data_IF_649738823655
#
_entry.id   IF_649738823655
#
_cell.length_a   1.000
_cell.length_b   1.000
_cell.length_c   1.000
_cell.angle_alpha   90.00
_cell.angle_beta   90.00
_cell.angle_gamma   90.00
#
_symmetry.space_group_name_H-M   'P 1'
#
loop_
_entity.id
_entity.type
_entity.pdbx_description
1 polymer ?
#
# COMPACT_ATOMS: atom_id res chain seq x y z
N UNK A 1 -69.84 -21.37 -47.00
CA UNK A 1 -69.33 -22.53 -46.13
C UNK A 1 -68.16 -23.48 -47.06
N UNK A 2 -67.51 -23.38 -46.22
CA UNK A 2 -65.96 -23.52 -46.24
C UNK A 2 -66.27 -24.99 -45.63
N UNK A 3 -65.78 -26.34 -46.96
CA UNK A 3 -65.38 -27.44 -46.67
C UNK A 3 -64.13 -27.61 -45.81
N UNK A 4 -64.07 -28.04 -44.74
CA UNK A 4 -62.77 -28.36 -43.97
C UNK A 4 -62.23 -29.75 -44.68
N UNK A 5 -61.90 -29.17 -45.71
CA UNK A 5 -60.42 -30.20 -45.89
C UNK A 5 -59.65 -30.95 -45.63
N UNK A 6 -59.40 -32.01 -45.21
CA UNK A 6 -58.90 -32.75 -44.38
C UNK A 6 -57.36 -32.44 -44.29
N UNK A 7 -56.68 -31.61 -43.68
CA UNK A 7 -55.48 -31.58 -43.84
C UNK A 7 -54.22 -32.93 -43.88
N UNK A 8 -53.09 -32.86 -44.77
CA UNK A 8 -52.13 -34.08 -44.71
C UNK A 8 -51.45 -33.84 -43.73
N UNK A 9 -51.03 -34.90 -42.77
CA UNK A 9 -50.35 -35.40 -41.76
C UNK A 9 -49.22 -36.03 -42.05
N UNK A 10 -48.36 -35.55 -42.08
CA UNK A 10 -46.67 -36.34 -41.97
C UNK A 10 -46.45 -36.74 -40.52
N UNK A 11 -45.78 -38.04 -40.22
CA UNK A 11 -44.98 -39.28 -39.58
C UNK A 11 -44.52 -37.86 -38.03
N UNK A 12 -43.82 -36.73 -38.58
CA UNK A 12 -43.61 -36.06 -37.53
C UNK A 12 -44.28 -35.23 -37.27
N UNK A 13 -45.73 -35.15 -37.48
CA UNK A 13 -46.82 -34.48 -37.09
C UNK A 13 -46.90 -33.09 -37.98
N UNK A 14 -46.17 -32.87 -38.90
CA UNK A 14 -46.13 -31.53 -40.10
C UNK A 14 -47.80 -31.43 -40.80
N UNK A 15 -48.14 -30.75 -40.95
CA UNK A 15 -49.38 -30.65 -41.16
C UNK A 15 -49.66 -29.39 -42.97
N UNK A 16 -50.24 -30.24 -43.51
CA UNK A 16 -49.93 -29.67 -45.26
C UNK A 16 -51.33 -29.41 -45.99
N UNK A 17 -51.78 -28.63 -46.50
CA UNK A 17 -53.03 -28.55 -47.30
C UNK A 17 -52.96 -29.72 -48.03
N UNK A 18 -54.11 -30.44 -48.29
CA UNK A 18 -54.22 -31.37 -48.91
C UNK A 18 -54.32 -30.90 -50.48
N UNK A 19 -53.33 -30.96 -51.53
CA UNK A 19 -53.68 -29.84 -52.32
C UNK A 19 -54.26 -31.85 -53.65
N UNK A 20 -54.56 -31.11 -54.49
CA UNK A 20 -55.00 -32.64 -55.94
C UNK A 20 -53.35 -32.31 -56.76
N UNK A 21 -52.79 -32.86 -56.11
CA UNK A 21 -51.10 -32.81 -57.16
C UNK A 21 -50.46 -34.12 -56.58
N UNK A 22 -49.92 -35.13 -57.69
CA UNK A 22 -48.72 -35.69 -57.71
C UNK A 22 -48.28 -36.15 -56.63
N UNK A 23 -47.78 -34.68 -55.95
CA UNK A 23 -46.48 -34.60 -54.90
C UNK A 23 -47.27 -34.64 -53.29
N UNK A 24 -48.93 -34.15 -53.27
CA UNK A 24 -49.16 -34.09 -52.38
C UNK A 24 -49.91 -36.25 -52.05
N UNK A 25 -50.59 -36.66 -53.25
CA UNK A 25 -50.87 -38.03 -53.25
C UNK A 25 -49.91 -38.71 -53.00
N UNK A 26 -48.29 -39.12 -52.57
CA UNK A 26 -47.41 -39.35 -52.84
C UNK A 26 -47.41 -39.04 -51.62
N UNK A 27 -46.65 -38.16 -50.82
CA UNK A 27 -46.90 -37.64 -49.68
C UNK A 27 -48.46 -38.16 -48.17
N UNK A 28 -49.29 -38.29 -49.30
CA UNK A 28 -50.37 -38.92 -48.59
C UNK A 28 -50.42 -40.50 -48.56
N UNK A 29 -49.45 -41.26 -49.20
CA UNK A 29 -49.52 -42.06 -49.44
C UNK A 29 -48.49 -42.79 -48.65
N UNK A 30 -47.33 -41.88 -48.38
CA UNK A 30 -45.60 -42.75 -47.89
C UNK A 30 -45.97 -41.73 -46.50
N UNK A 31 -46.53 -40.50 -46.07
CA UNK A 31 -46.56 -40.04 -44.59
C UNK A 31 -45.15 -39.71 -44.20
N UNK A 32 -44.82 -39.54 -46.18
CA UNK A 32 -43.68 -39.01 -45.53
C UNK A 32 -43.42 -37.79 -46.39
N UNK A 33 -42.03 -36.89 -45.93
CA UNK A 33 -41.70 -35.77 -46.80
C UNK A 33 -41.84 -36.35 -48.50
N UNK A 34 -41.76 -35.55 -49.32
CA UNK A 34 -42.06 -35.97 -50.88
C UNK A 34 -40.84 -35.67 -51.02
N UNK A 35 -40.50 -37.05 -51.75
CA UNK A 35 -39.02 -37.16 -52.50
C UNK A 35 -37.67 -37.45 -51.27
N UNK A 36 -38.21 -38.35 -49.94
CA UNK A 36 -37.20 -38.22 -48.83
C UNK A 36 -35.76 -39.02 -48.97
N UNK A 37 -35.89 -39.97 -49.56
CA UNK A 37 -34.97 -40.60 -49.89
C UNK A 37 -33.60 -39.65 -50.40
N UNK A 38 -34.26 -38.54 -51.68
CA UNK A 38 -33.40 -37.55 -52.08
C UNK A 38 -32.91 -36.83 -51.04
N UNK A 39 -34.07 -36.57 -50.45
CA UNK A 39 -33.64 -35.09 -49.50
C UNK A 39 -32.31 -35.72 -48.34
N UNK A 40 -32.85 -36.67 -48.02
CA UNK A 40 -31.40 -37.57 -47.29
C UNK A 40 -29.99 -37.46 -48.05
N UNK A 41 -30.06 -38.20 -49.19
CA UNK A 41 -28.96 -38.39 -49.87
C UNK A 41 -28.17 -36.82 -50.25
N UNK A 42 -29.05 -35.85 -50.47
CA UNK A 42 -28.69 -34.71 -50.93
C UNK A 42 -28.17 -33.87 -49.61
N UNK A 43 -29.04 -34.00 -48.21
CA UNK A 43 -28.22 -33.42 -47.87
C UNK A 43 -27.13 -33.08 -47.23
N UNK A 44 -25.78 -33.88 -47.21
CA UNK A 44 -24.70 -33.83 -47.09
C UNK A 44 -23.70 -32.79 -48.08
N UNK A 45 -24.59 -32.37 -49.36
CA UNK A 45 -23.78 -31.30 -49.81
C UNK A 45 -24.26 -30.15 -49.52
N UNK A 46 -25.63 -29.78 -48.35
CA UNK A 46 -25.82 -28.84 -48.11
C UNK A 46 -25.19 -28.00 -46.94
N UNK A 47 -24.52 -26.53 -47.33
CA UNK A 47 -23.93 -25.92 -45.91
C UNK A 47 -24.63 -26.10 -44.92
N UNK A 48 -24.23 -26.15 -43.74
CA UNK A 48 -24.69 -25.52 -42.26
C UNK A 48 -24.93 -24.49 -42.05
N UNK A 49 -26.17 -24.57 -41.80
CA UNK A 49 -26.79 -22.80 -41.65
C UNK A 49 -26.50 -22.10 -43.25
N UNK A 50 -27.22 -22.54 -44.04
CA UNK A 50 -27.58 -22.31 -45.89
C UNK A 50 -28.61 -21.06 -45.23
N UNK A 51 -28.30 -20.39 -46.09
CA UNK A 51 -29.57 -19.64 -46.91
C UNK A 51 -29.90 -20.28 -48.38
N UNK A 52 -31.53 -21.27 -48.52
CA UNK A 52 -31.94 -21.58 -49.29
C UNK A 52 -32.94 -21.11 -50.26
N UNK A 53 -32.83 -20.87 -51.61
CA UNK A 53 -33.84 -20.68 -52.25
C UNK A 53 -35.07 -21.50 -52.85
N UNK A 54 -35.83 -22.20 -52.53
CA UNK A 54 -36.94 -22.70 -53.00
C UNK A 54 -37.49 -22.18 -53.71
N UNK A 55 -37.32 -22.36 -55.32
CA UNK A 55 -38.08 -21.61 -56.54
C UNK A 55 -39.32 -22.18 -56.45
N UNK A 56 -39.90 -23.38 -56.39
CA UNK A 56 -41.26 -23.86 -56.31
C UNK A 56 -41.81 -24.06 -54.96
N UNK A 57 -42.86 -23.49 -54.66
CA UNK A 57 -43.80 -23.60 -53.35
C UNK A 57 -44.36 -24.92 -53.59
N UNK A 58 -44.49 -25.69 -54.74
CA UNK A 58 -45.27 -27.27 -54.75
C UNK A 58 -43.84 -27.78 -54.11
N UNK A 59 -42.69 -27.46 -53.68
CA UNK A 59 -42.14 -28.41 -52.37
C UNK A 59 -41.79 -27.86 -51.19
N UNK A 60 -42.92 -26.76 -51.01
CA UNK A 60 -43.05 -26.92 -49.24
C UNK A 60 -42.78 -27.46 -48.50
N UNK A 61 -42.93 -29.07 -48.63
CA UNK A 61 -42.08 -30.16 -47.89
C UNK A 61 -40.59 -30.12 -47.77
N UNK A 62 -39.72 -29.87 -48.88
CA UNK A 62 -38.67 -29.85 -49.17
C UNK A 62 -38.18 -28.65 -47.87
N UNK A 63 -38.70 -26.96 -48.15
CA UNK A 63 -38.22 -26.09 -47.12
C UNK A 63 -38.62 -26.58 -45.99
N UNK A 64 -39.29 -26.83 -45.64
CA UNK A 64 -39.87 -27.62 -44.47
C UNK A 64 -38.92 -29.00 -43.88
N UNK A 65 -38.54 -29.05 -44.92
CA UNK A 65 -37.33 -30.63 -44.47
C UNK A 65 -35.95 -29.90 -44.16
N UNK A 66 -35.88 -28.85 -44.78
CA UNK A 66 -34.21 -28.43 -45.11
C UNK A 66 -34.43 -27.29 -43.49
N UNK A 67 -35.61 -26.87 -43.04
CA UNK A 67 -35.11 -26.51 -41.63
C UNK A 67 -35.56 -27.01 -40.87
N UNK A 68 -35.86 -28.01 -40.57
CA UNK A 68 -36.03 -29.05 -39.43
C UNK A 68 -34.89 -29.87 -39.52
N UNK A 69 -34.67 -30.50 -40.09
CA UNK A 69 -33.77 -31.51 -40.42
C UNK A 69 -32.08 -31.15 -41.24
N UNK A 70 -32.17 -29.84 -42.03
CA UNK A 70 -30.98 -29.88 -42.52
C UNK A 70 -30.63 -28.61 -42.16
N UNK A 71 -30.51 -28.37 -40.89
CA UNK A 71 -30.04 -27.02 -40.47
C UNK A 71 -30.10 -25.95 -41.06
N UNK A 72 -30.63 -26.03 -41.73
CA UNK A 72 -30.57 -24.39 -42.91
C UNK A 72 -31.25 -23.31 -41.83
N UNK A 73 -30.46 -22.08 -41.89
CA UNK A 73 -30.94 -21.08 -41.31
C UNK A 73 -32.10 -20.14 -41.19
N UNK A 74 -32.68 -19.89 -43.08
CA UNK A 74 -33.63 -19.40 -43.96
C UNK A 74 -33.58 -20.32 -44.61
N UNK A 75 -34.95 -20.62 -45.20
CA UNK A 75 -35.48 -20.68 -46.44
C UNK A 75 -36.28 -19.66 -47.06
N UNK A 76 -36.37 -19.07 -48.13
CA UNK A 76 -36.83 -18.62 -49.30
C UNK A 76 -38.08 -18.99 -49.97
N UNK A 77 -38.94 -19.14 -49.82
CA UNK A 77 -40.16 -19.80 -51.02
C UNK A 77 -40.70 -18.57 -51.55
N UNK A 78 -40.37 -19.28 -53.21
CA UNK A 78 -40.68 -18.00 -53.92
C UNK A 78 -42.15 -18.69 -54.37
N UNK A 79 -43.07 -17.98 -54.68
CA UNK A 79 -44.54 -18.34 -55.31
C UNK A 79 -44.94 -16.85 -56.37
N UNK A 80 -45.26 -17.19 -57.34
CA UNK A 80 -45.71 -16.06 -58.29
C UNK A 80 -47.20 -15.75 -57.96
N UNK A 81 -48.09 -16.82 -57.80
CA UNK A 81 -49.16 -16.97 -58.09
C UNK A 81 -50.08 -16.76 -56.41
N UNK A 82 -51.05 -15.92 -56.22
CA UNK A 82 -51.42 -15.30 -54.84
C UNK A 82 -52.09 -16.56 -54.57
N UNK A 83 -52.84 -17.56 -55.13
CA UNK A 83 -53.57 -18.48 -54.53
C UNK A 83 -52.77 -19.49 -53.79
N UNK A 84 -51.61 -19.49 -54.36
CA UNK A 84 -50.88 -20.65 -54.04
C UNK A 84 -49.91 -20.32 -53.28
N UNK A 85 -49.59 -18.71 -52.70
CA UNK A 85 -49.02 -18.29 -51.89
C UNK A 85 -49.45 -18.57 -51.00
N UNK A 86 -50.52 -18.07 -50.54
CA UNK A 86 -51.92 -18.10 -49.42
C UNK A 86 -51.27 -19.52 -49.07
N UNK A 87 -51.63 -20.56 -50.04
CA UNK A 87 -51.93 -22.20 -48.77
C UNK A 87 -50.36 -22.09 -48.60
N UNK A 88 -49.18 -22.12 -49.24
CA UNK A 88 -47.88 -22.11 -48.42
C UNK A 88 -47.48 -21.36 -47.84
N UNK A 89 -47.78 -20.15 -47.45
CA UNK A 89 -47.67 -19.44 -45.95
C UNK A 89 -48.53 -20.07 -45.07
N UNK A 90 -49.74 -20.47 -45.52
CA UNK A 90 -50.90 -21.23 -44.39
C UNK A 90 -50.14 -22.49 -43.69
N UNK A 91 -49.15 -23.32 -44.84
CA UNK A 91 -48.24 -24.35 -44.49
C UNK A 91 -47.20 -24.31 -43.65
N UNK A 92 -46.83 -23.38 -44.00
CA UNK A 92 -45.33 -22.70 -43.02
C UNK A 92 -46.00 -22.42 -41.47
N UNK A 93 -46.87 -21.48 -41.62
CA UNK A 93 -47.63 -20.99 -40.34
C UNK A 93 -47.80 -21.77 -39.60
N UNK A 94 -48.85 -22.60 -39.76
CA UNK A 94 -49.45 -23.83 -39.19
C UNK A 94 -48.34 -24.88 -38.85
N UNK A 95 -47.11 -25.03 -38.90
CA UNK A 95 -46.42 -26.01 -38.45
C UNK A 95 -45.26 -24.77 -37.22
N UNK A 96 -45.41 -23.08 -37.51
CA UNK A 96 -44.72 -22.45 -36.43
C UNK A 96 -43.44 -22.62 -36.75
N UNK A 97 -42.97 -22.70 -37.99
CA UNK A 97 -41.45 -22.57 -39.15
C UNK A 97 -41.43 -20.60 -39.22
N UNK A 98 -40.61 -20.15 -37.99
CA UNK A 98 -39.87 -18.94 -38.31
C UNK A 98 -38.82 -18.84 -39.01
N UNK A 99 -38.41 -20.07 -39.29
CA UNK A 99 -37.05 -20.05 -40.57
C UNK A 99 -37.52 -19.91 -42.07
N UNK A 100 -38.98 -19.98 -42.20
CA UNK A 100 -39.33 -20.06 -43.49
C UNK A 100 -39.61 -18.69 -44.36
N UNK A 101 -39.61 -18.10 -45.06
CA UNK A 101 -40.41 -16.99 -45.17
C UNK A 101 -41.07 -16.54 -46.98
N UNK A 102 -42.13 -17.07 -46.66
CA UNK A 102 -43.08 -17.14 -48.37
C UNK A 102 -42.55 -15.41 -48.85
N UNK A 103 -42.26 -15.73 -50.12
CA UNK A 103 -42.18 -14.07 -51.14
C UNK A 103 -42.73 -14.43 -52.20
N UNK A 104 -43.72 -13.46 -52.61
CA UNK A 104 -44.33 -13.58 -53.91
C UNK A 104 -42.93 -12.38 -54.62
N UNK A 105 -42.33 -12.90 -56.06
CA UNK A 105 -41.42 -12.41 -56.13
C UNK A 105 -41.90 -11.47 -57.83
N UNK A 106 -41.41 -10.03 -58.19
CA UNK A 106 -41.62 -9.94 -59.13
C UNK A 106 -39.80 -9.76 -59.80
N UNK A 107 -40.21 -10.88 -60.96
CA UNK A 107 -38.81 -11.39 -61.61
C UNK A 107 -38.08 -10.43 -62.19
N UNK A 108 -38.38 -9.17 -62.71
CA UNK A 108 -38.10 -8.31 -64.23
C UNK A 108 -37.40 -7.31 -62.98
N UNK A 109 -38.19 -6.88 -62.01
CA UNK A 109 -37.67 -5.58 -61.33
C UNK A 109 -36.56 -6.10 -59.75
N UNK A 110 -36.45 -7.72 -60.05
CA UNK A 110 -35.39 -8.63 -58.53
C UNK A 110 -36.40 -7.91 -57.48
N UNK A 111 -37.71 -7.43 -57.15
CA UNK A 111 -38.28 -7.00 -56.12
C UNK A 111 -39.36 -8.12 -55.33
N UNK A 112 -39.05 -8.22 -54.05
CA UNK A 112 -39.44 -9.20 -53.59
C UNK A 112 -40.58 -9.10 -52.37
N UNK A 113 -41.87 -9.75 -52.36
CA UNK A 113 -42.57 -8.53 -51.70
C UNK A 113 -43.23 -10.17 -50.17
N UNK A 114 -43.11 -9.51 -49.27
CA UNK A 114 -43.69 -10.43 -48.18
C UNK A 114 -45.18 -9.92 -48.22
N UNK A 115 -46.20 -11.04 -48.17
CA UNK A 115 -48.08 -10.70 -47.82
C UNK A 115 -48.13 -10.99 -46.05
N UNK A 116 -48.57 -9.81 -45.48
CA UNK A 116 -48.97 -10.10 -43.71
C UNK A 116 -50.71 -9.58 -44.15
N UNK A 117 -51.24 -11.07 -44.40
CA UNK A 117 -52.83 -10.11 -44.47
C UNK A 117 -52.72 -9.41 -45.84
N UNK A 118 -53.66 -7.96 -45.87
CA UNK A 118 -53.55 -7.15 -47.01
C UNK A 118 -52.08 -6.04 -46.61
N UNK A 119 -51.35 -6.47 -45.81
CA UNK A 119 -50.12 -5.25 -45.76
C UNK A 119 -48.75 -5.92 -46.63
N UNK A 120 -48.37 -5.48 -47.69
CA UNK A 120 -47.56 -5.44 -48.74
C UNK A 120 -46.17 -5.26 -47.81
N UNK A 121 -44.74 -6.00 -47.73
CA UNK A 121 -43.52 -5.62 -46.55
C UNK A 121 -42.68 -6.09 -48.40
N UNK A 122 -41.96 -4.94 -48.66
CA UNK A 122 -40.44 -5.74 -49.53
C UNK A 122 -39.65 -6.05 -48.40
N UNK A 123 -39.20 -7.36 -49.24
CA UNK A 123 -38.24 -8.03 -48.33
C UNK A 123 -37.10 -7.62 -49.50
N UNK A 124 -35.88 -8.12 -49.17
CA UNK A 124 -34.66 -7.78 -49.56
C UNK A 124 -33.89 -9.21 -48.95
N UNK A 125 -34.09 -10.65 -50.28
CA UNK A 125 -33.46 -11.58 -49.39
C UNK A 125 -31.91 -11.80 -49.41
N UNK A 126 -31.54 -12.60 -48.41
CA UNK A 126 -29.73 -12.68 -48.30
C UNK A 126 -29.39 -13.55 -49.46
N UNK A 127 -28.21 -13.37 -49.70
CA UNK A 127 -27.54 -14.07 -51.09
C UNK A 127 -27.93 -15.71 -50.32
N UNK A 128 -27.97 -16.17 -51.61
CA UNK A 128 -28.72 -17.89 -51.40
C UNK A 128 -27.26 -18.84 -51.40
N UNK A 129 -26.93 -19.54 -50.51
CA UNK A 129 -25.94 -20.55 -50.16
C UNK A 129 -26.08 -21.89 -50.93
N UNK A 130 -27.71 -22.22 -51.13
CA UNK A 130 -28.29 -22.99 -52.02
C UNK A 130 -29.41 -22.58 -52.78
N UNK A 131 -29.72 -22.93 -54.06
CA UNK A 131 -30.66 -22.79 -54.90
C UNK A 131 -31.20 -23.83 -55.00
N UNK A 132 -32.48 -24.50 -55.06
CA UNK A 132 -33.19 -25.29 -55.23
C UNK A 132 -34.53 -24.82 -56.75
N UNK A 133 -34.07 -25.72 -58.13
CA UNK A 133 -35.08 -25.22 -58.39
C UNK A 133 -35.77 -26.68 -59.56
N UNK A 134 -36.60 -26.61 -59.15
CA UNK A 134 -37.85 -27.45 -60.24
C UNK A 134 -37.72 -27.72 -61.51
N UNK A 135 -38.11 -28.96 -62.18
CA UNK A 135 -38.63 -28.86 -63.32
C UNK A 135 -38.84 -27.26 -64.24
N UNK A 136 -40.32 -27.05 -63.48
CA UNK A 136 -40.86 -25.79 -63.75
C UNK A 136 -40.28 -24.62 -63.33
N UNK A 137 -39.59 -24.14 -62.55
CA UNK A 137 -38.72 -23.30 -62.16
C UNK A 137 -37.47 -22.79 -63.34
N UNK A 138 -37.43 -24.05 -63.67
CA UNK A 138 -35.97 -24.07 -64.91
C UNK A 138 -36.35 -23.67 -66.51
N UNK A 139 -37.53 -24.32 -66.15
CA UNK A 139 -38.62 -24.07 -67.98
C UNK A 139 -38.59 -22.52 -67.71
N UNK A 140 -39.23 -21.96 -67.05
CA UNK A 140 -39.52 -20.45 -66.63
C UNK A 140 -38.33 -19.59 -66.72
N UNK A 141 -37.37 -20.11 -66.72
CA UNK A 141 -35.97 -19.11 -67.05
C UNK A 141 -35.71 -18.87 -65.61
N UNK A 142 -36.25 -19.07 -64.40
CA UNK A 142 -35.53 -18.26 -63.34
C UNK A 142 -34.52 -18.52 -62.66
N UNK A 143 -34.29 -19.76 -62.66
CA UNK A 143 -32.84 -19.82 -62.44
C UNK A 143 -31.92 -18.60 -62.97
N UNK A 144 -31.94 -18.06 -64.19
CA UNK A 144 -31.10 -17.48 -65.32
C UNK A 144 -31.65 -16.06 -65.04
N UNK A 145 -32.28 -15.82 -63.90
CA UNK A 145 -33.07 -14.23 -63.25
C UNK A 145 -31.94 -14.05 -61.79
N UNK A 146 -30.92 -15.30 -61.68
CA UNK A 146 -30.48 -15.24 -60.29
C UNK A 146 -28.61 -14.89 -60.87
N UNK A 147 -28.74 -15.33 -62.35
CA UNK A 147 -27.20 -15.20 -63.23
C UNK A 147 -26.63 -14.93 -62.51
N UNK A 148 -26.24 -13.15 -62.14
CA UNK A 148 -25.30 -12.35 -61.65
C UNK A 148 -24.95 -13.10 -60.11
N UNK A 149 -26.08 -13.21 -59.17
CA UNK A 149 -25.70 -13.75 -57.91
C UNK A 149 -25.50 -15.73 -57.78
N UNK A 150 -25.48 -16.13 -58.57
CA UNK A 150 -25.13 -17.68 -58.76
C UNK A 150 -23.40 -17.04 -59.24
N UNK A 151 -22.84 -16.51 -59.86
CA UNK A 151 -21.81 -15.87 -60.82
C UNK A 151 -21.05 -15.56 -59.24
N UNK A 152 -21.65 -14.63 -59.31
CA UNK A 152 -20.66 -13.70 -57.72
C UNK A 152 -20.53 -14.35 -56.45
N UNK A 153 -21.82 -15.30 -55.78
CA UNK A 153 -21.87 -16.09 -54.92
C UNK A 153 -21.66 -17.36 -54.62
N UNK A 154 -21.36 -18.24 -55.79
CA UNK A 154 -21.47 -19.58 -56.08
C UNK A 154 -22.02 -20.75 -55.47
N UNK A 155 -23.51 -20.37 -54.88
CA UNK A 155 -24.27 -21.27 -54.22
C UNK A 155 -24.46 -22.56 -54.69
N UNK A 156 -24.50 -23.54 -53.95
CA UNK A 156 -24.85 -24.78 -54.38
C UNK A 156 -25.97 -25.15 -55.28
N UNK A 157 -26.45 -25.42 -56.42
CA UNK A 157 -27.47 -25.51 -57.15
C UNK A 157 -28.13 -27.13 -57.02
N UNK A 158 -28.86 -26.54 -56.79
CA UNK A 158 -29.77 -28.33 -56.28
C UNK A 158 -31.05 -28.28 -58.00
N UNK A 159 -30.46 -28.69 -58.66
CA UNK A 159 -31.56 -28.71 -60.36
C UNK A 159 -32.49 -29.97 -60.51
N UNK A 160 -33.13 -29.69 -61.07
CA UNK A 160 -34.03 -30.98 -61.96
C UNK A 160 -33.74 -31.13 -62.82
N UNK A 161 -33.10 -32.78 -63.98
CA UNK A 161 -32.41 -32.27 -64.74
C UNK A 161 -33.80 -32.75 -65.66
N UNK A 162 -34.81 -33.23 -65.73
CA UNK A 162 -36.31 -33.92 -66.72
C UNK A 162 -36.14 -32.52 -67.27
N UNK A 163 -35.80 -31.07 -67.24
CA UNK A 163 -36.67 -30.05 -67.46
C UNK A 163 -36.02 -30.50 -69.41
N UNK A 164 -36.86 -29.89 -70.57
CA UNK A 164 -37.03 -29.87 -71.43
C UNK A 164 -35.40 -28.71 -72.41
N UNK A 165 -35.20 -28.07 -71.12
CA UNK A 165 -34.62 -26.69 -71.65
C UNK A 165 -32.63 -27.10 -70.66
N UNK A 166 -32.85 -27.65 -69.98
CA UNK A 166 -31.81 -28.17 -69.04
C UNK A 166 -30.64 -28.36 -69.89
N UNK A 167 -30.52 -28.61 -70.96
CA UNK A 167 -29.17 -28.73 -72.03
C UNK A 167 -28.71 -27.49 -71.78
N UNK A 168 -29.37 -26.35 -72.16
CA UNK A 168 -29.00 -24.84 -72.01
C UNK A 168 -28.25 -24.35 -70.49
N UNK A 169 -29.22 -24.85 -69.50
CA UNK A 169 -28.60 -24.75 -68.08
C UNK A 169 -26.91 -25.24 -68.18
N UNK A 170 -26.93 -26.81 -68.56
CA UNK A 170 -25.46 -27.28 -68.21
C UNK A 170 -24.55 -26.60 -68.89
N UNK A 171 -24.80 -26.18 -70.16
CA UNK A 171 -23.93 -25.48 -70.46
C UNK A 171 -23.26 -24.40 -69.93
N UNK A 172 -24.31 -23.62 -69.21
CA UNK A 172 -24.26 -22.36 -68.81
C UNK A 172 -23.81 -22.49 -67.41
N UNK A 173 -23.78 -23.69 -66.97
CA UNK A 173 -23.04 -24.26 -65.64
C UNK A 173 -21.61 -24.68 -65.94
N UNK A 174 -21.25 -24.93 -66.76
CA UNK A 174 -19.60 -25.66 -67.43
C UNK A 174 -19.52 -24.05 -67.68
N UNK A 175 -19.58 -23.22 -68.28
CA UNK A 175 -18.90 -22.25 -67.98
C UNK A 175 -18.76 -21.23 -67.07
N UNK A 176 -19.26 -21.43 -65.92
CA UNK A 176 -19.26 -20.98 -64.67
C UNK A 176 -18.35 -21.74 -63.84
N UNK A 177 -17.75 -22.75 -64.69
CA UNK A 177 -16.94 -23.64 -63.56
C UNK A 177 -17.75 -25.07 -63.02
N UNK A 178 -19.08 -25.04 -62.61
CA UNK A 178 -20.10 -26.02 -61.98
C UNK A 178 -19.37 -27.49 -61.99
N UNK A 179 -19.98 -28.23 -61.50
CA UNK A 179 -19.43 -29.99 -61.75
C UNK A 179 -20.37 -30.36 -60.83
N UNK A 180 -21.09 -31.61 -61.90
CA UNK A 180 -21.88 -31.99 -61.27
C UNK A 180 -21.49 -33.47 -59.96
N UNK A 181 -21.92 -33.21 -58.86
CA UNK A 181 -21.55 -34.08 -57.66
C UNK A 181 -22.26 -35.33 -57.51
N UNK A 182 -23.53 -35.43 -57.55
CA UNK A 182 -24.41 -36.22 -57.52
C UNK A 182 -25.20 -35.79 -58.66
N UNK A 183 -26.31 -37.20 -59.08
CA UNK A 183 -27.43 -37.39 -59.82
C UNK A 183 -28.18 -38.65 -59.00
N UNK A 184 -29.73 -38.30 -58.84
CA UNK A 184 -30.28 -39.37 -58.59
C UNK A 184 -31.73 -39.23 -59.07
N UNK A 185 -32.43 -39.78 -59.90
CA UNK A 185 -33.93 -39.59 -59.79
C UNK A 185 -34.25 -38.15 -60.68
N UNK A 186 -33.69 -37.60 -61.63
CA UNK A 186 -33.52 -36.81 -62.28
C UNK A 186 -33.66 -35.39 -61.30
N UNK A 187 -32.68 -35.22 -60.40
CA UNK A 187 -31.98 -34.76 -59.19
C UNK A 187 -30.66 -34.23 -59.63
N UNK A 188 -30.14 -33.26 -59.23
CA UNK A 188 -28.34 -33.37 -59.49
C UNK A 188 -28.36 -32.05 -58.79
N UNK A 189 -27.29 -32.22 -58.19
CA UNK A 189 -26.44 -31.22 -57.46
C UNK A 189 -25.17 -30.69 -57.94
N UNK A 190 -24.95 -29.27 -58.16
CA UNK A 190 -24.22 -28.81 -58.62
C UNK A 190 -23.36 -28.22 -57.51
N UNK A 191 -21.97 -27.78 -57.76
CA UNK A 191 -21.10 -27.21 -56.96
C UNK A 191 -20.34 -27.04 -58.02
N UNK A 192 -19.48 -25.17 -57.45
CA UNK A 192 -18.69 -24.60 -58.24
C UNK A 192 -16.67 -25.01 -58.04
N UNK A 193 -16.42 -25.35 -59.02
CA UNK A 193 -14.57 -25.62 -58.76
C UNK A 193 -14.13 -23.94 -58.55
N UNK A 194 -13.22 -24.53 -57.50
CA UNK A 194 -12.34 -23.63 -57.79
C UNK A 194 -11.66 -23.59 -58.77
N UNK A 195 -11.16 -22.51 -59.91
CA UNK A 195 -10.38 -22.59 -60.67
C UNK A 195 -9.14 -22.84 -60.00
N UNK A 196 -8.01 -24.02 -60.80
CA UNK A 196 -6.47 -23.79 -60.18
C UNK A 196 -6.10 -23.25 -59.95
N UNK A 197 -5.93 -21.53 -61.02
CA UNK A 197 -5.40 -20.20 -60.39
C UNK A 197 -5.82 -20.02 -59.23
N UNK A 198 -7.05 -19.65 -58.66
CA UNK A 198 -7.53 -19.69 -57.39
C UNK A 198 -7.08 -20.70 -56.08
N UNK A 199 -6.62 -21.77 -56.74
CA UNK A 199 -5.56 -22.59 -55.56
C UNK A 199 -4.72 -22.37 -55.44
N UNK A 200 -3.88 -22.38 -56.62
CA UNK A 200 -2.09 -21.78 -56.74
C UNK A 200 -1.97 -20.27 -55.84
N UNK A 201 -2.99 -19.26 -56.01
CA UNK A 201 -2.71 -18.46 -55.32
C UNK A 201 -3.30 -18.44 -54.04
N UNK A 202 -3.82 -19.13 -53.61
CA UNK A 202 -4.29 -19.70 -52.25
C UNK A 202 -3.24 -20.46 -51.51
N UNK A 203 -2.60 -21.34 -51.82
CA UNK A 203 -1.21 -21.74 -51.88
C UNK A 203 0.13 -21.02 -51.70
N UNK A 204 -0.10 -19.89 -52.73
CA UNK A 204 1.35 -19.51 -52.99
C UNK A 204 0.65 -18.05 -51.51
N UNK A 205 -0.06 -18.10 -51.19
CA UNK A 205 -0.99 -17.12 -50.03
C UNK A 205 -0.27 -18.02 -48.64
N UNK A 206 -0.73 -18.66 -48.76
CA UNK A 206 -0.84 -19.85 -47.42
C UNK A 206 1.41 -20.07 -47.33
N UNK A 207 2.30 -20.05 -48.12
CA UNK A 207 3.26 -19.94 -48.36
C UNK A 207 3.69 -19.05 -47.60
N UNK A 208 3.31 -17.52 -48.58
CA UNK A 208 3.63 -16.53 -47.91
C UNK A 208 3.65 -16.44 -46.13
N UNK A 209 2.50 -16.65 -46.00
CA UNK A 209 1.88 -16.37 -44.29
C UNK A 209 2.82 -17.60 -43.93
N UNK A 210 3.37 -18.96 -43.77
CA UNK A 210 3.89 -19.34 -43.33
C UNK A 210 5.58 -18.80 -43.60
N UNK A 211 5.71 -18.14 -44.01
CA UNK A 211 7.49 -17.93 -44.19
C UNK A 211 7.01 -16.58 -43.40
N UNK A 212 6.47 -15.64 -43.03
CA UNK A 212 6.59 -14.79 -42.23
C UNK A 212 5.95 -14.91 -41.14
N UNK A 213 4.95 -15.97 -40.71
CA UNK A 213 4.87 -16.75 -39.51
C UNK A 213 6.25 -17.10 -39.05
N UNK A 214 7.02 -17.86 -39.70
CA UNK A 214 8.23 -18.32 -39.05
C UNK A 214 9.42 -16.86 -38.93
N UNK A 215 9.33 -16.21 -39.84
CA UNK A 215 9.84 -14.57 -39.77
C UNK A 215 10.03 -14.08 -37.91
N UNK A 216 8.33 -13.85 -38.13
CA UNK A 216 7.71 -13.30 -36.46
C UNK A 216 8.48 -14.28 -35.52
N UNK A 217 8.17 -15.85 -35.73
CA UNK A 217 8.65 -16.65 -34.21
C UNK A 217 10.48 -16.64 -34.36
N UNK A 218 11.01 -16.51 -35.70
CA UNK A 218 12.50 -15.80 -34.97
C UNK A 218 12.43 -14.33 -34.43
N UNK A 219 11.70 -13.49 -34.76
CA UNK A 219 11.96 -12.26 -33.94
C UNK A 219 11.59 -12.20 -32.41
N UNK A 220 10.66 -13.20 -32.19
CA UNK A 220 10.15 -13.47 -30.96
C UNK A 220 11.22 -14.17 -30.04
N UNK A 221 11.81 -15.23 -30.55
CA UNK A 221 12.73 -15.67 -29.64
C UNK A 221 14.28 -14.84 -29.81
N UNK A 222 14.39 -14.18 -30.93
CA UNK A 222 15.44 -13.15 -30.41
C UNK A 222 15.03 -12.49 -29.31
N UNK A 223 14.39 -11.68 -29.33
CA UNK A 223 13.22 -11.02 -28.43
C UNK A 223 13.43 -11.41 -26.31
N UNK A 224 13.15 -13.02 -26.89
CA UNK A 224 13.16 -13.58 -25.48
C UNK A 224 14.42 -13.81 -24.97
N UNK A 225 15.79 -14.23 -25.82
CA UNK A 225 16.86 -13.95 -25.77
C UNK A 225 17.49 -13.19 -24.62
N UNK A 226 17.33 -11.87 -25.46
CA UNK A 226 17.51 -10.66 -25.39
C UNK A 226 17.06 -9.80 -23.57
N UNK A 227 15.73 -10.37 -23.63
CA UNK A 227 15.44 -10.12 -22.61
C UNK A 227 15.89 -10.55 -21.11
N UNK A 228 16.05 -11.99 -21.56
CA UNK A 228 16.66 -12.93 -20.60
C UNK A 228 18.46 -12.69 -20.57
N UNK A 229 18.90 -12.26 -20.94
CA UNK A 229 20.14 -11.48 -21.03
C UNK A 229 19.93 -10.57 -19.68
N UNK A 230 19.19 -9.46 -20.49
CA UNK A 230 18.98 -8.56 -19.44
C UNK A 230 18.78 -8.87 -18.02
N UNK A 231 17.87 -9.37 -17.71
CA UNK A 231 17.81 -10.17 -16.50
C UNK A 231 18.84 -10.69 -15.98
N UNK A 232 19.02 -11.52 -16.21
CA UNK A 232 20.55 -11.90 -15.88
C UNK A 232 21.60 -11.17 -15.20
N UNK A 233 22.02 -10.01 -16.52
CA UNK A 233 22.50 -9.08 -15.94
C UNK A 233 22.17 -8.02 -14.59
N UNK A 234 20.91 -7.89 -14.65
CA UNK A 234 20.07 -7.16 -13.68
C UNK A 234 20.43 -7.62 -11.95
N UNK A 235 20.25 -8.97 -12.43
CA UNK A 235 19.89 -9.74 -11.28
C UNK A 235 21.33 -9.86 -10.51
N UNK A 236 22.52 -9.76 -11.84
CA UNK A 236 24.11 -10.38 -11.38
C UNK A 236 24.30 -9.01 -10.26
N UNK A 237 24.13 -7.59 -10.93
CA UNK A 237 24.15 -6.40 -10.92
C UNK A 237 23.59 -6.02 -9.21
N UNK A 238 22.07 -6.68 -9.13
CA UNK A 238 21.49 -6.62 -7.62
C UNK A 238 21.99 -7.38 -6.56
N UNK A 239 22.33 -8.27 -6.72
CA UNK A 239 23.41 -9.99 -6.05
C UNK A 239 24.75 -8.71 -5.47
N UNK A 240 25.37 -8.17 -6.61
CA UNK A 240 26.67 -7.85 -6.20
C UNK A 240 26.37 -6.37 -5.15
N UNK A 241 25.27 -5.85 -5.59
CA UNK A 241 24.47 -4.55 -4.55
C UNK A 241 24.61 -4.80 -2.99
N UNK A 242 23.91 -6.17 -3.24
CA UNK A 242 23.45 -6.27 -2.26
C UNK A 242 24.89 -7.15 -0.68
N UNK A 243 25.78 -7.94 -1.58
CA UNK A 243 26.88 -8.24 -1.31
C UNK A 243 27.62 -7.37 -0.90
N UNK A 244 27.73 -5.72 -1.33
CA UNK A 244 28.82 -4.74 -0.52
C UNK A 244 27.58 -4.23 0.25
N UNK A 245 26.34 -3.70 0.26
CA UNK A 245 25.62 -3.86 1.50
C UNK A 245 25.55 -4.81 2.50
N UNK A 246 25.68 -5.61 2.51
CA UNK A 246 25.81 -6.70 3.52
C UNK A 246 27.37 -6.69 4.06
N UNK A 247 28.39 -6.38 3.81
CA UNK A 247 29.42 -6.22 4.13
C UNK A 247 29.87 -5.03 4.52
N UNK A 248 29.15 -3.57 4.30
CA UNK A 248 28.95 -2.32 4.99
C UNK A 248 28.31 -2.35 6.10
N UNK A 249 26.78 -3.69 5.97
CA UNK A 249 26.23 -3.43 7.35
C UNK A 249 26.75 -4.13 8.67
N UNK A 250 27.58 -4.90 7.83
CA UNK A 250 28.47 -6.22 9.01
C UNK A 250 29.34 -4.86 9.46
N UNK A 251 30.37 -4.35 8.99
CA UNK A 251 31.52 -3.56 9.79
C UNK A 251 30.99 -2.27 10.37
N UNK A 252 29.38 -1.72 10.08
CA UNK A 252 28.94 -0.96 10.76
C UNK A 252 28.23 -1.35 12.08
N UNK A 253 27.83 -2.51 12.45
CA UNK A 253 27.40 -3.46 13.82
C UNK A 253 28.83 -3.25 14.73
N UNK A 254 29.47 -3.99 13.99
CA UNK A 254 31.00 -4.48 14.26
C UNK A 254 31.76 -3.08 15.59
N UNK A 255 31.53 -1.94 14.21
CA UNK A 255 31.86 -0.53 15.18
C UNK A 255 30.67 -0.03 15.94
N UNK A 256 29.56 -0.40 15.99
CA UNK A 256 28.91 0.24 17.08
C UNK A 256 28.60 -0.87 18.21
N UNK A 257 29.02 -2.23 17.83
CA UNK A 257 29.59 -3.25 19.01
C UNK A 257 30.87 -2.88 20.03
N UNK A 258 31.75 -2.43 19.21
CA UNK A 258 33.00 -1.76 20.15
C UNK A 258 32.86 -0.37 20.23
N UNK A 259 31.86 0.36 20.06
CA UNK A 259 31.57 1.99 21.05
C UNK A 259 30.54 1.19 22.12
N UNK A 260 30.05 0.44 21.94
CA UNK A 260 28.62 -0.13 22.82
C UNK A 260 29.94 -0.18 23.59
N UNK A 261 30.46 -1.49 23.49
CA UNK A 261 32.11 -1.82 24.96
C UNK A 261 32.92 -0.78 25.31
N UNK A 262 32.97 0.22 24.66
CA UNK A 262 33.67 1.52 24.89
C UNK A 262 33.16 2.12 26.45
N UNK A 263 31.89 2.47 25.62
CA UNK A 263 30.94 3.47 26.63
C UNK A 263 29.69 1.98 27.83
N UNK A 264 30.19 1.13 27.88
CA UNK A 264 29.76 0.13 28.94
C UNK A 264 31.66 0.06 30.20
N UNK A 265 32.39 0.40 29.04
CA UNK A 265 34.29 1.00 29.97
C UNK A 265 33.75 2.03 31.29
N UNK A 266 33.47 2.86 29.73
CA UNK A 266 33.56 4.49 30.94
C UNK A 266 32.29 4.65 31.84
N UNK A 267 31.42 3.48 31.76
CA UNK A 267 30.33 3.57 32.59
C UNK A 267 30.69 3.03 34.13
N UNK A 268 31.68 2.57 33.88
CA UNK A 268 32.19 1.38 34.75
C UNK A 268 33.36 2.36 35.48
N UNK A 269 33.56 2.84 34.84
CA UNK A 269 34.89 4.05 35.47
C UNK A 269 34.32 5.09 36.75
N UNK A 270 32.98 5.52 35.40
CA UNK A 270 32.54 6.72 36.09
C UNK A 270 31.97 5.86 37.44
N UNK A 271 31.25 4.78 37.60
CA UNK A 271 30.71 4.31 38.67
C UNK A 271 31.95 4.36 39.55
N UNK A 272 32.74 3.73 39.69
CA UNK A 272 34.01 3.75 40.29
C UNK A 272 34.44 4.98 40.92
N UNK A 273 34.51 5.76 40.18
CA UNK A 273 34.75 7.09 40.83
C UNK A 273 33.65 7.74 41.62
N UNK A 274 32.66 8.04 40.91
CA UNK A 274 31.45 8.41 41.77
C UNK A 274 31.09 7.39 43.42
N UNK A 275 31.55 6.35 43.34
CA UNK A 275 31.59 5.58 44.71
C UNK A 275 32.74 5.90 45.62
N UNK A 276 33.89 6.38 45.02
CA UNK A 276 35.09 6.72 45.56
C UNK A 276 34.54 8.00 46.36
N UNK A 277 34.30 8.94 45.62
CA UNK A 277 33.94 10.14 45.41
C UNK A 277 33.02 10.80 46.87
N UNK A 278 31.72 9.29 46.43
CA UNK A 278 30.66 9.47 47.99
C UNK A 278 31.69 9.03 48.67
N UNK A 279 32.66 8.06 49.08
CA UNK A 279 33.13 7.45 50.32
C UNK A 279 34.36 8.78 50.88
N UNK A 280 35.17 9.70 50.19
CA UNK A 280 35.63 11.18 50.55
C UNK A 280 34.70 11.95 51.42
N UNK A 281 33.61 11.98 49.93
CA UNK A 281 32.51 13.12 50.92
C UNK A 281 31.71 12.42 52.30
N UNK A 282 31.68 11.71 52.27
CA UNK A 282 31.61 10.84 53.65
C UNK A 282 32.13 11.06 54.74
N UNK A 283 33.54 10.70 54.62
CA UNK A 283 35.07 10.84 55.69
C UNK A 283 35.52 12.22 55.45
N UNK A 284 35.10 13.17 54.71
CA UNK A 284 34.87 14.56 54.89
C UNK A 284 33.74 15.21 55.45
N UNK A 285 32.89 14.59 56.04
CA UNK A 285 31.57 14.67 56.57
C UNK A 285 31.54 14.34 57.91
N UNK A 286 32.70 13.24 58.16
CA UNK A 286 32.75 12.53 59.43
C UNK A 286 34.25 13.73 60.13
N UNK A 287 34.60 13.85 59.44
CA UNK A 287 35.54 14.95 60.28
C UNK A 287 34.58 16.20 60.47
N UNK A 288 34.20 16.73 59.67
CA UNK A 288 33.60 18.28 59.74
C UNK A 288 32.94 18.15 61.07
N UNK A 289 31.84 16.98 61.10
CA UNK A 289 31.53 16.43 62.52
C UNK A 289 32.10 16.64 63.39
N UNK A 290 33.25 16.03 63.33
CA UNK A 290 34.41 15.94 64.68
C UNK A 290 35.10 17.34 65.37
N UNK A 291 35.31 18.10 64.28
CA UNK A 291 35.38 19.77 64.39
C UNK A 291 34.60 20.09 64.69
N UNK A 292 33.41 20.10 64.21
CA UNK A 292 31.98 20.89 65.16
C UNK A 292 31.86 20.68 66.29
N UNK A 293 31.91 19.04 66.64
CA UNK A 293 32.12 18.91 68.39
C UNK A 293 33.39 19.17 69.16
N UNK A 294 34.09 19.37 68.37
CA UNK A 294 35.66 19.86 69.07
C UNK A 294 35.38 21.53 69.27
N UNK A 295 35.16 22.50 69.01
CA UNK A 295 34.58 23.72 68.72
C UNK A 295 33.58 24.00 69.52
N UNK A 296 32.48 23.01 69.68
CA UNK A 296 31.49 23.53 70.99
C UNK A 296 31.75 22.99 72.08
N UNK A 297 32.50 21.82 72.22
CA UNK A 297 33.75 21.64 73.30
C UNK A 297 34.42 22.96 74.19
N UNK A 298 35.30 23.49 73.10
CA UNK A 298 36.01 24.46 73.00
C UNK A 298 35.34 25.92 73.60
N UNK A 299 33.89 26.20 73.27
CA UNK A 299 33.43 27.52 73.57
C UNK A 299 32.55 26.81 74.76
N UNK A 300 31.99 25.74 74.99
CA UNK A 300 31.66 25.33 76.71
C UNK A 300 32.89 25.48 77.74
N UNK A 301 34.15 25.31 77.02
CA UNK A 301 35.20 25.48 78.34
C UNK A 301 35.27 27.01 78.42
N UNK A 302 35.33 27.67 77.23
CA UNK A 302 36.27 28.84 77.24
C UNK A 302 34.82 29.51 78.32
N UNK A 303 33.46 29.33 78.01
CA UNK A 303 32.21 29.69 79.25
C UNK A 303 32.68 29.25 80.59
N UNK A 304 32.93 28.60 80.48
CA UNK A 304 33.09 27.99 82.16
C UNK A 304 34.49 28.80 82.93
N UNK A 305 35.49 28.80 82.13
CA UNK A 305 36.56 29.54 82.48
C UNK A 305 36.64 31.21 82.29
N UNK A 306 36.09 32.15 81.52
CA UNK A 306 35.23 32.98 81.75
C UNK A 306 34.33 33.33 82.64
N UNK A 307 32.92 32.25 83.05
CA UNK A 307 32.18 32.34 84.39
C UNK A 307 33.44 32.41 86.05
N UNK A 308 34.74 31.46 86.22
CA UNK A 308 35.83 31.35 86.72
C UNK A 308 36.71 32.72 87.03
N UNK A 309 37.08 33.15 85.93
CA UNK A 309 37.54 35.10 85.56
C UNK A 309 36.63 35.50 86.53
N UNK A 310 35.62 35.72 85.91
CA UNK A 310 34.69 36.89 86.36
C UNK A 310 34.44 36.57 87.89
N UNK A 311 34.15 35.14 88.56
CA UNK A 311 33.85 34.70 90.06
C UNK A 311 34.77 35.19 90.83
N UNK A 312 36.18 35.21 90.44
CA UNK A 312 37.78 35.70 90.71
C UNK A 312 37.94 36.90 91.20
N UNK A 313 37.40 37.49 90.32
CA UNK A 313 37.04 39.17 89.89
C UNK A 313 36.57 39.86 90.80
N UNK A 314 35.20 39.19 91.22
CA UNK A 314 34.22 39.81 92.04
C UNK A 314 34.54 39.30 93.50
N UNK A 315 35.16 38.35 93.72
CA UNK A 315 36.22 37.66 95.21
C UNK A 315 37.33 39.12 95.85
N UNK A 316 38.30 39.41 94.42
CA UNK A 316 39.52 40.16 94.62
C UNK A 316 39.31 41.65 94.73
N UNK A 317 37.87 41.95 94.00
CA UNK A 317 37.52 43.36 93.84
C UNK A 317 37.49 44.19 95.61
N UNK A 318 36.42 43.91 96.11
CA UNK A 318 36.40 43.93 97.18
C UNK A 318 37.49 43.91 98.91
N UNK A 319 38.36 43.29 98.37
CA UNK A 319 39.80 42.79 98.96
C UNK A 319 40.77 44.39 98.35
N UNK A 320 41.02 44.54 97.23
CA UNK A 320 41.42 45.56 96.99
C UNK A 320 40.80 46.69 97.58
N UNK A 321 40.01 47.32 97.04
CA UNK A 321 39.27 48.60 97.69
C UNK A 321 39.37 48.43 99.21
N UNK A 322 39.20 47.30 99.88
CA UNK A 322 39.60 47.72 101.46
C UNK A 322 40.93 47.97 101.69
N UNK A 323 42.40 47.25 100.71
CA UNK A 323 43.57 47.79 100.80
C UNK A 323 43.83 48.95 100.35
N UNK A 324 43.11 49.57 99.60
CA UNK A 324 43.62 51.08 98.98
C UNK A 324 42.69 51.66 99.95
N UNK A 325 41.64 51.47 100.91
CA UNK A 325 40.62 52.31 102.43
C UNK A 325 41.63 52.25 103.46
N UNK A 326 42.35 51.18 103.45
CA UNK A 326 43.53 50.92 104.75
C UNK A 326 44.77 52.01 104.78
N UNK A 327 45.48 52.22 103.53
CA UNK A 327 46.62 52.32 102.81
C UNK A 327 46.19 53.87 103.40
N UNK A 328 44.96 54.52 102.59
CA UNK A 328 44.59 55.91 102.72
C UNK A 328 44.66 56.67 104.14
N UNK A 329 44.17 55.47 105.09
CA UNK A 329 44.20 55.96 106.83
C UNK A 329 45.13 55.90 106.86
N UNK A 330 46.17 55.29 106.33
CA UNK A 330 47.69 54.95 107.23
C UNK A 330 48.36 56.25 106.59
N UNK A 331 48.60 56.33 105.65
CA UNK A 331 49.14 58.07 104.82
C UNK A 331 48.40 59.40 105.96
N UNK A 332 47.11 59.00 106.27
CA UNK A 332 46.80 60.45 106.73
C UNK A 332 47.22 60.66 107.96
N UNK A 333 47.28 58.94 108.70
CA UNK A 333 48.03 58.83 110.43
C UNK A 333 49.47 59.73 110.48
N UNK A 334 50.43 58.75 109.37
CA UNK A 334 51.93 59.30 108.66
C UNK A 334 51.75 60.74 108.74
N UNK A 335 50.54 61.69 108.07
CA UNK A 335 50.59 62.80 108.13
C UNK A 335 50.29 63.95 109.37
N UNK A 336 49.85 63.02 110.26
CA UNK A 336 49.78 63.99 111.63
C UNK A 336 50.60 63.34 112.30
N UNK A 337 51.22 61.96 112.30
CA UNK A 337 52.42 61.84 113.26
C UNK A 337 53.61 63.05 112.69
N UNK A 338 53.73 62.91 111.54
CA UNK A 338 54.76 64.34 110.86
C UNK A 338 54.54 65.47 111.51
N UNK A 339 53.61 65.85 111.29
CA UNK A 339 53.41 67.31 111.81
C UNK A 339 53.62 67.27 113.46
N UNK A 340 53.24 66.14 114.69
CA UNK A 340 53.62 66.42 115.47
C UNK A 340 54.87 66.00 115.92
N UNK A 341 56.04 65.48 114.94
CA UNK A 341 56.93 65.24 114.98
C UNK A 341 57.81 66.58 115.00
N UNK A 342 57.52 67.28 114.35
CA UNK A 342 58.06 68.76 113.32
C UNK A 342 57.59 69.81 115.03
N UNK A 343 56.48 69.68 115.33
CA UNK A 343 56.16 70.66 116.66
C UNK A 343 57.05 69.98 117.97
N UNK A 344 57.24 69.30 118.00
CA UNK A 344 57.82 68.56 119.27
C UNK A 344 59.64 68.85 118.84
N UNK A 345 59.98 68.73 117.59
CA UNK A 345 61.52 68.82 117.42
C UNK A 345 61.36 70.54 117.46
N UNK A 346 60.57 71.36 117.24
CA UNK A 346 60.62 72.82 117.39
C UNK A 346 60.62 72.87 119.24
N UNK A 347 59.98 72.85 119.64
CA UNK A 347 60.03 72.36 121.62
C UNK A 347 61.23 71.81 121.79
N UNK A 348 61.73 71.02 121.04
CA UNK A 348 63.08 70.76 121.54
C UNK A 348 64.07 71.86 121.44
N UNK A 349 64.40 72.61 119.91
CA UNK A 349 65.18 73.33 119.57
C UNK A 349 65.06 74.29 120.84
N UNK A 350 64.02 74.93 120.92
CA UNK A 350 63.38 76.29 121.83
C UNK A 350 63.68 75.75 123.26
N UNK A 351 63.93 74.21 123.59
CA UNK A 351 64.42 74.72 124.73
C UNK A 351 65.81 74.10 125.27
N UNK A 352 66.63 73.58 124.02
CA UNK A 352 67.77 73.78 124.03
C UNK A 352 68.71 74.84 123.79
N UNK A 353 68.20 76.12 123.31
CA UNK A 353 68.31 77.36 123.70
C UNK A 353 68.08 77.91 124.78
N UNK A 354 67.15 77.76 125.32
CA UNK A 354 66.84 78.13 126.56
C UNK A 354 68.10 77.65 127.38
N UNK A 355 68.24 76.15 126.98
CA UNK A 355 69.52 75.81 128.33
C UNK A 355 70.38 76.36 128.01
N UNK A 356 70.86 76.60 126.85
CA UNK A 356 72.13 77.25 126.12
C UNK A 356 72.14 79.06 126.34
N UNK A 357 71.00 79.54 126.71
CA UNK A 357 71.41 81.14 126.99
C UNK A 357 71.58 81.00 128.66
N UNK A 358 70.73 79.16 129.86
CA UNK A 358 71.17 79.40 130.70
C UNK A 358 72.74 79.40 131.51
N UNK A 359 73.01 78.37 130.16
CA UNK A 359 74.26 77.25 130.91
C UNK A 359 75.19 78.68 130.71
N UNK A 360 75.14 79.85 129.59
CA UNK A 360 76.24 80.63 129.29
C UNK A 360 75.92 81.79 129.88
N UNK A 361 75.06 82.29 131.38
CA UNK A 361 75.32 83.61 132.09
C UNK A 361 76.18 82.97 132.88
N UNK A 362 76.54 84.61 133.24
CA UNK A 362 77.62 84.75 134.21
C UNK A 362 77.22 84.02 135.66
N UNK A 363 76.32 83.80 135.90
CA UNK A 363 76.32 82.87 137.20
C UNK A 363 76.41 81.60 137.37
N UNK A 364 76.23 81.07 136.14
CA UNK A 364 76.31 79.22 135.74
C UNK A 364 78.48 79.30 135.44
N UNK A 365 78.34 80.28 134.82
CA UNK A 365 79.89 80.38 134.55
C UNK A 365 81.00 80.63 135.49
N UNK A 366 80.46 81.19 136.69
CA UNK A 366 80.74 81.52 137.92
C UNK A 366 80.81 80.03 139.09
N UNK A 367 79.57 80.12 139.12
CA UNK A 367 79.42 78.36 139.56
C UNK A 367 80.32 77.44 139.26
N UNK A 368 80.65 77.03 137.63
CA UNK A 368 81.71 76.25 137.29
C UNK A 368 83.06 76.69 138.01
N UNK A 369 83.33 78.29 137.22
CA UNK A 369 84.55 78.51 137.97
C UNK A 369 84.63 78.50 139.29
N UNK A 370 83.95 78.38 140.13
CA UNK A 370 83.60 78.40 141.84
C UNK A 370 83.97 76.65 142.01
N UNK A 371 83.21 75.68 141.28
CA UNK A 371 83.17 74.51 141.46
C UNK A 371 85.07 73.82 141.09
N UNK A 372 85.35 74.14 140.16
CA UNK A 372 86.54 74.15 139.73
C UNK A 372 87.53 74.65 140.45
N UNK A 373 87.39 75.77 141.31
CA UNK A 373 88.33 76.28 142.25
C UNK A 373 88.07 75.23 143.74
N UNK A 374 87.47 75.37 144.03
CA UNK A 374 86.71 74.20 145.05
C UNK A 374 87.43 73.16 145.21
N UNK A 375 87.36 71.99 143.74
CA UNK A 375 88.04 70.85 143.61
C UNK A 375 88.97 71.01 143.05
N UNK A 376 90.06 72.25 143.12
CA UNK A 376 91.46 71.91 143.02
C UNK A 376 91.94 72.19 144.88
N UNK A 377 91.44 72.33 145.63
CA UNK A 377 91.71 72.97 147.06
C UNK A 377 91.39 71.83 148.03
N UNK A 378 90.76 71.01 147.58
CA UNK A 378 90.93 69.49 148.64
C UNK A 378 91.98 68.95 148.03
N UNK A 379 92.47 68.97 147.07
CA UNK A 379 94.36 68.18 146.43
C UNK A 379 95.50 68.44 147.19
N UNK A 380 95.25 69.58 148.30
CA UNK A 380 96.11 69.91 149.06
C UNK A 380 96.47 69.91 150.90
N UNK A 381 95.71 69.00 150.86
CA UNK A 381 95.54 69.49 152.77
C UNK A 381 95.15 68.25 153.59
N UNK A 382 95.54 66.79 153.32
CA UNK A 382 95.76 65.76 153.60
C UNK A 382 97.04 64.75 153.29
N UNK A 383 98.32 66.08 153.93
CA UNK A 383 99.45 65.19 154.17
C UNK A 383 99.37 65.53 155.67
#
# INVERSE_FOLDING_TARGET
MTKNNALLKLSDNVKLNRRKNPIAMEMARTKDYYQKTILEAFMTYIPEQAVIYEMDSRFVSHAIYFLKYGHARQVYLFETNRAKYKEARNDVQRNHLVGIECLQPDWDTNRFVRWDKDKLTYVTPRSADVIHASEAAIEAGLLLKFSADVEKYKPVLWLDTSSHNFAEIAKWLEKLHYRLQIEQNDQAIYVSQETKEAEEEKNELEAKLLERLETYKRQINQLQQECGQQISHMQAEQAKKLAVMETDHRATVKRLEEEVKQQAELAKQYEKETKQSQKETREARQVVQHISDALNAEKAMNHDLNKRIFALLAEEKPVLLTMEKRQTQQQKELSSLRYENRKLARNLTIATEKYQRLNDTKVIRVMRKYWNFKKKRRLRNDT
#
